data_IF_662231143598
#
_entry.id   IF_662231143598
#
_cell.length_a   1.000
_cell.length_b   1.000
_cell.length_c   1.000
_cell.angle_alpha   90.00
_cell.angle_beta   90.00
_cell.angle_gamma   90.00
#
_symmetry.space_group_name_H-M   'P 1'
#
loop_
_entity.id
_entity.type
_entity.pdbx_description
1 polymer ?
#
# COMPACT_ATOMS: atom_id res chain seq x y z
N UNK A 1 -5.89 7.68 2.82
CA UNK A 1 -6.74 8.45 2.75
C UNK A 1 -6.14 10.02 2.71
N UNK A 2 -6.59 10.93 1.85
CA UNK A 2 -6.54 12.30 1.92
C UNK A 2 -4.95 12.80 1.41
N UNK A 3 -4.14 11.42 0.53
CA UNK A 3 -3.02 11.88 0.27
C UNK A 3 -2.45 13.35 0.06
N UNK A 4 -1.36 13.80 0.50
CA UNK A 4 -0.76 15.14 0.02
C UNK A 4 -1.74 16.26 0.74
N UNK A 5 -3.06 16.21 1.70
CA UNK A 5 -3.00 16.86 1.80
C UNK A 5 -3.18 16.98 3.85
N UNK A 6 -4.05 17.87 4.59
CA UNK A 6 -3.83 17.83 6.27
C UNK A 6 -5.21 16.63 6.15
N UNK A 7 -4.61 15.87 7.72
CA UNK A 7 -5.25 14.64 7.82
C UNK A 7 -5.00 13.89 7.05
N UNK A 8 -3.67 13.40 6.07
CA UNK A 8 -3.24 12.07 5.60
C UNK A 8 -3.09 11.34 6.57
N UNK A 9 -3.63 9.90 6.27
CA UNK A 9 -3.56 8.80 6.77
C UNK A 9 -2.89 7.08 5.76
N UNK A 10 -2.00 6.80 6.02
CA UNK A 10 -2.20 5.45 5.55
C UNK A 10 -1.42 4.13 6.26
N UNK A 11 -2.87 2.87 5.65
CA UNK A 11 -2.26 1.58 5.73
C UNK A 11 -2.06 0.52 4.93
N UNK A 12 -1.71 -0.49 5.54
CA UNK A 12 -1.06 -1.38 4.90
C UNK A 12 -1.47 -2.64 5.10
N UNK A 13 -2.69 -3.06 3.96
CA UNK A 13 -2.74 -4.72 4.18
C UNK A 13 -2.68 -5.10 3.21
N UNK A 14 -2.86 -6.84 3.52
CA UNK A 14 -3.13 -7.51 2.57
C UNK A 14 -4.66 -7.97 1.59
N UNK A 15 -4.87 -8.77 0.67
CA UNK A 15 -6.12 -8.96 -0.30
C UNK A 15 -6.80 -9.26 0.34
N UNK A 16 -6.34 -10.15 1.45
CA UNK A 16 -7.27 -10.99 2.38
C UNK A 16 -8.26 -10.42 3.05
N UNK A 17 -7.78 -9.58 4.06
CA UNK A 17 -8.34 -8.27 4.78
C UNK A 17 -8.44 -7.10 4.15
N UNK A 18 -8.01 -6.46 3.15
CA UNK A 18 -8.46 -5.59 2.29
C UNK A 18 -9.93 -4.87 2.24
N UNK A 19 -10.93 -5.92 2.40
CA UNK A 19 -12.33 -5.44 2.29
C UNK A 19 -12.62 -4.95 3.88
N UNK A 20 -11.85 -4.99 4.34
CA UNK A 20 -11.99 -4.31 6.02
C UNK A 20 -11.47 -3.30 6.26
N UNK A 21 -10.75 -2.37 5.70
CA UNK A 21 -10.12 -1.24 5.46
C UNK A 21 -11.24 -0.23 4.82
N UNK A 22 -11.04 0.71 5.52
CA UNK A 22 -11.23 2.17 5.57
C UNK A 22 -11.57 2.35 4.09
N UNK A 23 -12.26 2.40 3.03
CA UNK A 23 -11.57 3.18 1.73
C UNK A 23 -13.05 3.55 1.60
N UNK A 24 -12.72 5.33 0.98
CA UNK A 24 -13.71 6.31 0.82
C UNK A 24 -13.42 7.03 -0.99
N UNK A 25 -14.26 7.74 -1.54
CA UNK A 25 -13.68 8.34 -2.73
C UNK A 25 -12.76 9.09 -2.47
N UNK A 26 -12.38 9.28 -1.55
CA UNK A 26 -11.07 9.99 -1.62
C UNK A 26 -9.21 9.05 -0.69
N UNK A 27 -9.75 8.13 -0.77
CA UNK A 27 -8.57 7.18 -1.11
C UNK A 27 -7.71 7.02 -2.36
N UNK A 28 -6.51 6.79 -2.23
CA UNK A 28 -5.82 6.39 -3.36
C UNK A 28 -5.07 4.65 -2.55
N UNK A 29 -5.72 3.52 -3.72
CA UNK A 29 -5.07 2.27 -3.42
C UNK A 29 -3.64 2.43 -4.09
N UNK A 30 -3.01 1.64 -3.32
CA UNK A 30 -1.76 1.05 -4.50
C UNK A 30 -1.85 -0.77 -4.64
N UNK A 31 -1.74 -1.33 -5.40
CA UNK A 31 -1.77 -2.82 -5.20
C UNK A 31 -0.73 -2.80 -6.16
N UNK A 32 0.48 -3.78 -5.15
CA UNK A 32 1.65 -4.18 -5.65
C UNK A 32 1.50 -5.50 -6.47
N UNK A 33 2.57 -6.27 -7.31
CA UNK A 33 2.76 -7.61 -8.16
C UNK A 33 3.05 -8.55 -7.22
N UNK A 34 2.71 -9.47 -7.45
CA UNK A 34 3.00 -11.07 -6.81
C UNK A 34 4.47 -10.76 -5.95
N UNK A 35 5.53 -9.73 -6.62
CA UNK A 35 7.23 -10.13 -5.69
C UNK A 35 7.09 -8.61 -4.56
N UNK A 36 6.28 -8.31 -4.77
CA UNK A 36 6.06 -6.93 -3.45
C UNK A 36 5.74 -7.88 -2.32
N UNK A 37 6.60 -6.79 -1.50
CA UNK A 37 6.44 -7.29 0.46
C UNK A 37 6.79 -5.91 0.94
N UNK A 38 6.27 -6.04 2.09
CA UNK A 38 6.59 -5.07 3.13
C UNK A 38 8.06 -5.10 3.66
N UNK A 39 8.63 -4.23 3.75
CA UNK A 39 9.22 -3.89 4.72
C UNK A 39 9.88 -2.71 5.25
N UNK A 40 10.74 -2.98 6.71
CA UNK A 40 9.80 -1.75 7.44
C UNK A 40 9.07 -0.17 7.09
N UNK A 41 7.66 -0.96 7.21
CA UNK A 41 6.33 -0.15 7.00
C UNK A 41 6.28 0.66 5.04
N UNK A 42 7.07 0.11 4.58
CA UNK A 42 7.32 0.44 3.17
C UNK A 42 6.98 -0.98 2.34
N UNK A 43 6.43 -0.63 0.98
CA UNK A 43 5.91 -2.18 0.22
C UNK A 43 7.26 -1.79 -1.00
N UNK A 44 7.98 -2.93 -1.35
CA UNK A 44 9.29 -3.09 -2.16
C UNK A 44 8.62 -3.97 -3.29
N UNK A 45 9.03 -3.61 -3.99
CA UNK A 45 9.11 -4.67 -5.50
C UNK A 45 10.51 -4.61 -5.85
N UNK A 46 11.00 -5.93 -6.20
CA UNK A 46 12.60 -6.46 -6.51
C UNK A 46 12.35 -5.70 -8.04
N UNK A 47 12.88 -4.92 -8.50
CA UNK A 47 13.55 -5.42 -10.17
C UNK A 47 14.76 -6.42 -10.63
N UNK A 48 14.68 -7.62 -9.78
CA UNK A 48 15.08 -9.08 -10.17
C UNK A 48 16.56 -8.32 -10.51
N UNK A 49 17.41 -7.39 -10.10
CA UNK A 49 18.78 -7.03 -10.92
C UNK A 49 19.55 -8.09 -9.60
N UNK A 50 20.59 -8.83 -9.99
CA UNK A 50 21.82 -9.57 -8.92
C UNK A 50 22.61 -8.44 -8.74
N UNK A 51 22.76 -8.47 -7.75
CA UNK A 51 24.00 -7.53 -6.72
C UNK A 51 25.63 -8.08 -7.43
#
# INVERSE_FOLDING_TARGET
>A
QKAGRPGQHMVISDLENFTNEEVDMQTLVIIGNSQTYVENGRMITPRGYKL
#
